data_IF_722962349315
#
_entry.id   IF_722962349315
#
_cell.length_a   1.000
_cell.length_b   1.000
_cell.length_c   1.000
_cell.angle_alpha   90.00
_cell.angle_beta   90.00
_cell.angle_gamma   90.00
#
_symmetry.space_group_name_H-M   'P 1'
#
loop_
_entity.id
_entity.type
_entity.pdbx_description
1 polymer ?
#
# COMPACT_ATOMS: atom_id res chain seq x y z
N UNK A 1 -6.76 -2.60 -26.21
CA UNK A 1 -7.75 -2.53 -25.08
C UNK A 1 -8.04 -1.56 -24.80
N UNK A 2 -9.71 -0.85 -25.34
CA UNK A 2 -9.93 0.60 -25.52
C UNK A 2 -10.42 1.01 -24.01
N UNK A 3 -10.23 1.77 -23.46
CA UNK A 3 -9.80 2.85 -22.01
C UNK A 3 -11.65 3.35 -22.95
N UNK A 4 -12.92 2.89 -21.80
CA UNK A 4 -13.87 3.76 -21.87
C UNK A 4 -13.96 3.96 -20.28
N UNK A 5 -15.00 5.14 -20.78
CA UNK A 5 -15.73 6.28 -19.85
C UNK A 5 -16.11 5.24 -18.17
N UNK A 6 -16.72 4.27 -18.65
CA UNK A 6 -17.37 3.03 -17.43
C UNK A 6 -16.14 2.94 -16.68
N UNK A 7 -15.33 2.71 -17.24
CA UNK A 7 -13.69 1.87 -16.48
C UNK A 7 -13.55 3.19 -15.42
N UNK A 8 -14.01 4.30 -14.95
CA UNK A 8 -13.64 4.69 -14.15
C UNK A 8 -14.92 4.29 -12.71
N UNK A 9 -15.83 3.95 -12.97
CA UNK A 9 -16.22 3.93 -11.90
C UNK A 9 -16.29 3.33 -10.52
N UNK A 10 -15.86 2.33 -10.34
CA UNK A 10 -14.48 2.53 -9.54
C UNK A 10 -14.14 3.37 -8.53
N UNK A 11 -13.64 4.66 -9.17
CA UNK A 11 -12.95 5.45 -8.70
C UNK A 11 -13.88 6.37 -8.22
N UNK A 12 -15.01 6.66 -9.19
CA UNK A 12 -16.42 8.01 -8.64
C UNK A 12 -17.56 7.11 -7.59
N UNK A 13 -17.18 6.21 -7.13
CA UNK A 13 -17.81 5.07 -6.07
C UNK A 13 -16.95 5.84 -4.79
N UNK A 14 -15.99 6.32 -4.54
CA UNK A 14 -15.06 7.06 -3.41
C UNK A 14 -16.18 8.01 -3.08
N UNK A 15 -16.25 8.84 -3.93
CA UNK A 15 -17.15 10.20 -3.55
C UNK A 15 -16.40 11.38 -2.84
N UNK A 16 -15.24 11.24 -3.59
CA UNK A 16 -14.14 12.43 -2.88
C UNK A 16 -14.06 13.81 -3.49
N UNK A 17 -13.90 14.26 -2.57
CA UNK A 17 -13.47 15.60 -2.99
C UNK A 17 -12.35 16.33 -3.56
N UNK A 18 -11.62 15.17 -3.26
CA UNK A 18 -9.77 15.43 -3.99
C UNK A 18 -9.68 14.24 -4.87
N UNK A 19 -8.43 14.34 -5.56
CA UNK A 19 -7.90 13.13 -6.19
C UNK A 19 -7.82 12.06 -5.23
N UNK A 20 -8.01 10.56 -5.69
CA UNK A 20 -7.85 9.93 -5.28
C UNK A 20 -5.86 9.12 -5.21
N UNK A 21 -5.43 9.69 -3.84
CA UNK A 21 -4.17 9.53 -3.47
C UNK A 21 -3.92 8.04 -2.56
N UNK A 22 -2.62 7.71 -3.52
CA UNK A 22 -2.64 6.28 -2.78
C UNK A 22 -0.26 6.87 -2.44
N UNK A 23 -0.56 6.71 -1.22
CA UNK A 23 1.03 7.18 -0.30
C UNK A 23 1.40 6.11 0.56
N UNK A 24 2.82 6.13 1.14
CA UNK A 24 3.25 5.10 2.21
C UNK A 24 4.82 5.11 1.64
N UNK A 25 5.78 4.62 2.71
CA UNK A 25 6.96 4.34 2.42
C UNK A 25 7.17 3.34 1.26
N UNK A 26 8.41 3.17 0.21
CA UNK A 26 8.60 2.24 -0.40
C UNK A 26 9.15 0.87 -0.46
N UNK A 27 9.08 0.84 0.88
CA UNK A 27 9.63 -0.31 1.91
C UNK A 27 8.89 -0.49 2.96
N UNK A 28 8.49 -1.77 3.25
CA UNK A 28 7.75 -1.79 4.71
C UNK A 28 9.22 -2.58 5.25
N UNK A 29 9.72 -1.87 6.53
CA UNK A 29 11.43 -1.94 7.00
C UNK A 29 11.22 -2.51 8.46
N UNK A 30 10.44 -2.25 9.33
CA UNK A 30 9.71 -2.51 10.63
C UNK A 30 8.58 -2.01 10.93
N UNK A 31 7.54 -2.81 11.63
CA UNK A 31 6.40 -2.81 12.24
C UNK A 31 5.99 -1.45 12.76
N UNK A 32 6.71 -0.84 13.33
CA UNK A 32 6.55 0.89 13.82
C UNK A 32 6.75 1.44 12.77
N UNK A 33 7.38 1.14 11.85
CA UNK A 33 7.26 2.60 11.13
C UNK A 33 6.45 2.51 9.80
N UNK A 34 5.68 0.84 9.81
CA UNK A 34 4.79 1.21 8.42
C UNK A 34 3.65 1.71 9.55
N UNK A 35 3.20 1.33 11.16
CA UNK A 35 1.99 1.76 11.67
C UNK A 35 1.96 3.34 12.22
N UNK A 36 3.26 3.81 12.21
CA UNK A 36 4.09 5.27 12.63
C UNK A 36 3.35 6.18 11.08
N UNK A 37 3.86 5.95 10.13
CA UNK A 37 3.63 6.40 8.83
C UNK A 37 1.73 6.42 8.42
N UNK A 38 1.19 5.84 8.41
CA UNK A 38 0.02 4.93 8.56
C UNK A 38 -0.88 5.82 9.45
N UNK A 39 -0.63 5.80 10.62
CA UNK A 39 -1.20 6.63 11.89
C UNK A 39 -0.99 7.99 11.23
N UNK A 40 -0.13 8.98 10.47
CA UNK A 40 0.09 10.06 10.40
C UNK A 40 -0.42 10.17 8.93
N UNK A 41 -1.04 9.38 8.02
CA UNK A 41 -1.69 9.71 6.90
C UNK A 41 -3.26 9.21 6.98
N UNK A 42 -3.66 8.63 8.19
CA UNK A 42 -5.10 8.45 8.62
C UNK A 42 -6.09 9.37 8.57
N UNK A 43 -5.47 10.53 9.02
CA UNK A 43 -5.91 12.28 8.51
C UNK A 43 -6.00 12.89 7.21
N UNK A 44 -5.05 12.48 6.64
CA UNK A 44 -4.57 13.09 4.89
C UNK A 44 -5.71 12.88 4.32
N UNK A 45 -5.71 13.20 2.99
CA UNK A 45 -6.47 12.50 1.50
C UNK A 45 -5.86 11.98 1.19
N UNK A 46 -5.23 10.79 1.81
CA UNK A 46 -4.78 9.44 1.33
C UNK A 46 -6.05 8.55 1.67
N UNK A 47 -6.33 7.77 0.49
CA UNK A 47 -7.37 6.51 0.28
C UNK A 47 -6.49 5.09 0.78
N UNK A 48 -5.55 5.29 0.27
CA UNK A 48 -4.88 3.94 0.27
C UNK A 48 -2.97 4.09 0.71
N UNK A 49 -2.57 3.42 1.80
CA UNK A 49 -1.73 3.30 1.98
C UNK A 49 -1.15 1.93 1.84
N UNK A 50 0.34 2.33 0.73
CA UNK A 50 1.32 1.70 0.12
C UNK A 50 2.21 1.01 0.75
N UNK A 51 2.54 -0.16 0.77
CA UNK A 51 4.08 -0.01 1.16
C UNK A 51 4.73 -1.89 0.88
N UNK A 52 5.74 -1.74 -0.18
CA UNK A 52 6.43 -3.05 -0.78
C UNK A 52 7.00 -3.74 0.31
N UNK A 53 6.44 -5.52 0.24
CA UNK A 53 7.20 -6.34 1.58
C UNK A 53 8.00 -7.14 1.02
N UNK A 54 8.46 -7.31 -0.74
CA UNK A 54 9.36 -7.90 -1.22
C UNK A 54 9.89 -6.94 -2.17
N UNK A 55 11.18 -6.96 -2.25
CA UNK A 55 11.68 -6.27 -3.04
C UNK A 55 11.99 -6.73 -4.54
N UNK A 56 12.32 -6.78 -5.24
CA UNK A 56 13.34 -7.55 -6.65
C UNK A 56 14.19 -6.66 -6.87
N UNK A 57 15.31 -7.28 -6.34
CA UNK A 57 16.86 -6.74 -6.17
C UNK A 57 17.94 -7.16 -7.28
N UNK A 58 17.85 -6.56 -8.27
CA UNK A 58 18.68 -6.29 -9.16
C UNK A 58 20.08 -6.97 -9.54
N UNK A 59 21.00 -6.50 -7.85
CA UNK A 59 22.53 -6.69 -7.07
C UNK A 59 21.84 -7.64 -5.54
N UNK A 60 22.77 -8.62 -5.41
CA UNK A 60 22.19 -9.08 -4.39
C UNK A 60 22.96 -8.43 -3.43
N UNK A 61 22.73 -8.64 -2.21
CA UNK A 61 22.91 -8.38 -0.73
C UNK A 61 22.43 -6.96 0.05
N UNK A 62 21.35 -6.02 -1.12
CA UNK A 62 20.09 -5.74 -0.58
C UNK A 62 19.10 -5.78 0.10
N UNK A 63 18.54 -4.95 0.94
CA UNK A 63 17.53 -5.24 1.52
C UNK A 63 16.23 -5.85 0.43
N UNK A 64 15.63 -7.27 0.62
CA UNK A 64 15.05 -7.85 -0.21
C UNK A 64 13.14 -7.63 0.27
N UNK A 65 12.96 -6.83 0.96
CA UNK A 65 11.91 -6.98 1.77
C UNK A 65 11.83 -8.12 3.27
N UNK A 66 10.63 -7.51 4.08
CA UNK A 66 10.59 -8.48 5.05
C UNK A 66 9.64 -9.51 4.73
N UNK A 67 8.97 -9.71 3.46
CA UNK A 67 8.12 -10.70 3.30
C UNK A 67 6.42 -11.06 3.87
N UNK A 68 6.50 -12.15 3.73
CA UNK A 68 5.05 -12.34 4.51
C UNK A 68 4.87 -11.83 5.67
N UNK A 69 5.85 -11.36 7.04
CA UNK A 69 5.49 -10.53 7.81
C UNK A 69 4.72 -9.50 8.29
N UNK A 70 5.29 -8.81 6.82
CA UNK A 70 4.74 -7.79 6.38
C UNK A 70 3.38 -7.48 5.62
N UNK A 71 2.61 -8.73 5.63
CA UNK A 71 1.50 -8.72 5.42
C UNK A 71 0.49 -8.74 7.00
N UNK A 72 1.11 -9.08 7.95
CA UNK A 72 0.65 -9.07 9.40
C UNK A 72 0.72 -7.32 9.64
N UNK A 73 1.46 -6.73 9.19
CA UNK A 73 1.94 -5.26 9.89
C UNK A 73 1.12 -4.53 9.02
N UNK A 74 0.57 -4.87 7.99
CA UNK A 74 -0.70 -4.13 6.63
C UNK A 74 -2.07 -4.24 7.13
N UNK A 75 -2.18 -5.55 7.39
CA UNK A 75 -3.49 -6.07 8.24
C UNK A 75 -3.89 -5.00 9.73
N UNK A 76 -2.46 -5.01 10.69
CA UNK A 76 -2.99 -4.23 11.45
C UNK A 76 -3.03 -2.72 11.49
N UNK A 77 -1.90 -1.89 10.44
CA UNK A 77 -2.44 -0.51 10.26
C UNK A 77 -3.54 -0.41 9.07
N UNK A 78 -4.14 -1.33 8.52
CA UNK A 78 -5.51 -1.22 8.23
C UNK A 78 -6.33 -1.49 8.97
N UNK A 79 -6.45 -2.71 10.20
CA UNK A 79 -7.26 -2.42 11.11
C UNK A 79 -6.99 -1.06 12.43
N UNK A 80 -6.30 -0.58 12.18
CA UNK A 80 -6.20 1.11 12.93
C UNK A 80 -6.30 2.39 12.81
N UNK A 81 -6.40 1.72 11.02
CA UNK A 81 -6.57 3.69 10.27
C UNK A 81 -7.39 4.04 9.73
N UNK A 82 -7.83 2.17 9.23
CA UNK A 82 -9.19 2.37 8.25
C UNK A 82 -8.74 2.27 6.95
N UNK A 83 -7.26 2.94 6.94
CA UNK A 83 -7.34 3.23 5.32
C UNK A 83 -6.89 1.73 4.13
N UNK A 84 -7.22 1.65 2.87
CA UNK A 84 -6.99 0.55 2.48
C UNK A 84 -5.77 0.19 2.07
N UNK A 85 -5.47 -0.86 2.21
CA UNK A 85 -4.03 -2.04 1.92
C UNK A 85 -3.46 -1.77 0.12
N UNK A 86 -1.79 -1.17 -0.04
CA UNK A 86 -1.37 -1.65 -1.36
C UNK A 86 -0.26 -2.54 -1.23
N UNK A 87 -0.11 -3.44 -1.69
CA UNK A 87 1.22 -4.16 -2.02
C UNK A 87 1.63 -4.67 -3.23
N UNK A 88 3.01 -4.95 -3.41
CA UNK A 88 3.30 -5.64 -4.69
C UNK A 88 3.36 -7.12 -4.25
N UNK A 89 2.74 -7.92 -5.78
CA UNK A 89 2.90 -9.06 -5.41
C UNK A 89 3.97 -9.48 -6.38
N UNK A 90 5.19 -10.42 -6.09
CA UNK A 90 6.41 -10.39 -7.44
C UNK A 90 5.99 -11.88 -8.13
N UNK A 91 5.53 -12.77 -6.83
CA UNK A 91 5.50 -13.95 -7.82
C UNK A 91 4.17 -14.83 -7.47
N UNK A 92 3.71 -15.87 -7.99
CA UNK A 92 2.70 -16.48 -7.77
C UNK A 92 2.44 -16.89 -6.72
N UNK A 93 3.65 -17.76 -6.01
CA UNK A 93 3.83 -18.14 -4.85
C UNK A 93 3.89 -16.81 -3.67
N UNK A 94 3.31 -15.77 -3.62
CA UNK A 94 3.49 -14.29 -2.68
C UNK A 94 1.87 -14.41 -2.60
#
# INVERSE_FOLDING_TARGET
MENKKEMRNWLNEFNLTHPFVIAGPCSAETEEQVLKIAHALKDSDVSVFRAGIWKPRTRPGGFEGVGEIGLKWLKKAKAETGLLMGTEVATAAH
#
